data_IF_145495197996
#
_entry.id   IF_145495197996
#
_cell.length_a   1.000
_cell.length_b   1.000
_cell.length_c   1.000
_cell.angle_alpha   90.00
_cell.angle_beta   90.00
_cell.angle_gamma   90.00
#
_symmetry.space_group_name_H-M   'P 1'
#
loop_
_entity.id
_entity.type
_entity.pdbx_description
1 polymer ?
#
# COMPACT_ATOMS: atom_id res chain seq x y z
N UNK A 1 67.77 22.83 19.18
CA UNK A 1 67.45 23.17 17.68
C UNK A 1 65.82 23.02 17.44
N UNK A 2 65.09 23.37 16.86
CA UNK A 2 63.20 23.54 16.93
C UNK A 2 63.22 22.26 16.26
N UNK A 3 61.62 21.78 17.06
CA UNK A 3 60.21 21.62 16.51
C UNK A 3 59.30 21.39 16.93
N UNK A 4 57.85 22.28 17.49
CA UNK A 4 56.82 21.96 16.31
C UNK A 4 56.37 20.89 16.33
N UNK A 5 54.97 20.34 16.71
CA UNK A 5 54.00 20.77 16.75
C UNK A 5 52.64 20.35 17.32
N UNK A 6 51.97 21.35 17.89
CA UNK A 6 50.16 21.07 17.77
C UNK A 6 49.44 20.14 18.83
N UNK A 7 49.01 20.58 19.97
CA UNK A 7 47.46 19.71 20.48
C UNK A 7 46.94 19.72 19.32
N UNK A 8 46.25 18.35 19.31
CA UNK A 8 44.71 18.19 18.76
C UNK A 8 43.73 17.72 20.16
N UNK A 9 42.67 18.31 20.17
CA UNK A 9 41.58 17.85 20.73
C UNK A 9 40.80 16.75 20.79
N UNK A 10 40.58 16.15 21.82
CA UNK A 10 39.74 14.54 21.41
C UNK A 10 38.19 15.19 21.50
N UNK A 11 37.32 15.38 21.11
CA UNK A 11 36.24 15.20 20.82
C UNK A 11 35.48 13.88 20.95
N UNK A 12 35.20 13.52 21.48
CA UNK A 12 34.39 12.14 21.52
C UNK A 12 33.18 11.74 20.10
N UNK A 13 33.70 10.69 19.40
CA UNK A 13 32.21 10.13 19.15
C UNK A 13 31.82 9.02 19.28
N UNK A 14 30.49 9.31 19.76
CA UNK A 14 29.36 7.97 19.86
C UNK A 14 29.30 7.21 18.95
N UNK A 15 28.98 5.64 19.00
CA UNK A 15 28.75 4.54 18.24
C UNK A 15 28.09 5.75 16.79
N UNK A 16 28.86 5.11 15.57
CA UNK A 16 28.36 5.27 14.00
C UNK A 16 27.55 4.46 13.92
N UNK A 17 26.20 4.62 14.01
CA UNK A 17 25.08 3.53 13.55
C UNK A 17 25.16 3.28 12.11
N UNK A 18 26.20 2.51 11.48
CA UNK A 18 26.67 2.37 10.44
C UNK A 18 25.89 0.55 9.80
N UNK A 19 24.90 0.40 10.29
CA UNK A 19 24.00 -1.13 10.22
C UNK A 19 23.78 -0.48 8.80
N UNK A 20 23.67 -1.45 7.81
CA UNK A 20 23.22 -1.49 6.21
C UNK A 20 21.92 -1.92 6.57
N UNK A 21 20.96 -1.52 6.11
CA UNK A 21 19.45 -1.88 5.79
C UNK A 21 18.98 -3.38 5.62
N UNK A 22 20.11 -4.04 5.92
CA UNK A 22 19.99 -6.02 6.15
C UNK A 22 19.80 -6.52 7.57
N UNK A 23 20.14 -5.39 8.50
CA UNK A 23 20.35 -5.88 10.08
C UNK A 23 18.43 -6.24 10.53
N UNK A 24 17.72 -5.03 9.70
CA UNK A 24 15.78 -5.26 10.19
C UNK A 24 15.53 -6.77 9.63
N UNK A 25 16.56 -7.20 8.42
CA UNK A 25 15.83 -8.26 7.71
C UNK A 25 16.13 -10.05 8.36
N UNK A 26 17.19 -9.91 9.14
CA UNK A 26 17.88 -10.91 9.35
C UNK A 26 17.32 -11.16 10.65
N UNK A 27 16.82 -10.60 11.72
CA UNK A 27 15.90 -10.13 13.09
C UNK A 27 14.54 -11.01 12.57
N UNK A 28 13.87 -10.77 11.43
CA UNK A 28 12.47 -11.24 11.39
C UNK A 28 12.71 -13.27 10.76
N UNK A 29 14.03 -13.75 11.25
CA UNK A 29 13.63 -15.57 11.12
C UNK A 29 12.59 -16.13 10.25
N UNK A 30 13.35 -15.82 8.74
CA UNK A 30 12.99 -15.85 7.63
C UNK A 30 13.09 -17.44 7.99
N UNK A 31 12.48 -18.82 8.39
CA UNK A 31 12.99 -20.07 8.22
C UNK A 31 12.56 -21.22 7.66
N UNK A 32 12.28 -20.65 6.33
CA UNK A 32 11.44 -21.25 5.33
C UNK A 32 11.49 -20.89 3.73
N UNK A 33 13.07 -20.76 3.54
CA UNK A 33 13.15 -20.74 2.35
C UNK A 33 12.91 -21.11 0.91
N UNK A 34 12.47 -22.47 1.24
CA UNK A 34 12.12 -23.68 0.34
C UNK A 34 10.69 -23.18 -0.22
N UNK A 35 9.57 -23.00 0.43
CA UNK A 35 8.76 -22.31 0.24
C UNK A 35 8.48 -21.11 -0.79
N UNK A 36 7.47 -21.26 -1.33
CA UNK A 36 7.31 -20.40 -2.59
C UNK A 36 5.94 -18.40 -1.61
N UNK A 37 6.49 -17.79 -1.72
CA UNK A 37 5.78 -16.69 -1.35
C UNK A 37 4.87 -16.00 -1.51
N UNK A 38 3.75 -15.55 -1.62
CA UNK A 38 2.83 -14.80 -2.02
C UNK A 38 2.81 -13.41 -1.35
N UNK A 39 2.74 -12.13 -1.75
CA UNK A 39 2.43 -10.73 -0.90
C UNK A 39 1.43 -10.43 -1.07
N UNK A 40 0.28 -10.11 0.19
CA UNK A 40 -1.27 -9.63 -0.16
C UNK A 40 -0.95 -8.44 0.37
N UNK A 41 -1.95 -7.57 -0.44
CA UNK A 41 -2.35 -6.03 0.81
C UNK A 41 -3.29 -6.35 1.28
N UNK A 42 -3.67 -5.43 2.32
CA UNK A 42 -4.99 -5.65 3.64
C UNK A 42 -6.13 -4.94 3.12
N UNK A 43 -5.89 -3.42 2.57
CA UNK A 43 -6.96 -2.21 2.43
C UNK A 43 -7.00 -2.45 1.34
N UNK A 44 -8.33 -2.37 1.24
CA UNK A 44 -9.76 -3.13 0.49
C UNK A 44 -9.22 -4.43 -0.38
N UNK A 45 -8.32 -5.21 -0.24
CA UNK A 45 -7.78 -6.81 -0.77
C UNK A 45 -8.40 -7.47 0.51
N UNK A 46 -8.10 -7.24 1.69
CA UNK A 46 -8.59 -8.28 2.99
C UNK A 46 -9.43 -7.45 3.83
N UNK A 47 -9.15 -6.06 4.09
CA UNK A 47 -10.13 -5.49 5.06
C UNK A 47 -11.41 -4.22 4.27
N UNK A 48 -12.24 -4.04 4.09
CA UNK A 48 -13.12 -2.67 3.50
C UNK A 48 -12.42 -1.40 4.32
N UNK A 49 -11.64 -1.02 3.94
CA UNK A 49 -11.27 0.06 4.48
C UNK A 49 -11.53 1.15 3.62
N UNK A 50 -11.77 1.15 2.58
CA UNK A 50 -12.23 2.80 2.00
C UNK A 50 -13.94 2.34 2.13
N UNK A 51 -14.77 1.68 2.34
CA UNK A 51 -15.86 1.66 2.58
C UNK A 51 -15.91 2.23 3.70
N UNK A 52 -15.27 2.36 5.11
CA UNK A 52 -15.43 2.73 6.88
C UNK A 52 -14.93 4.25 6.39
N UNK A 53 -13.91 4.26 5.26
CA UNK A 53 -13.31 5.67 5.27
C UNK A 53 -14.47 6.43 4.96
N UNK A 54 -15.45 5.85 3.87
CA UNK A 54 -16.39 6.70 3.02
C UNK A 54 -17.94 6.77 4.30
N UNK A 55 -17.92 5.66 5.00
CA UNK A 55 -19.12 5.98 6.54
C UNK A 55 -18.31 7.00 7.46
N UNK A 56 -17.07 6.83 7.97
CA UNK A 56 -17.01 8.23 8.32
C UNK A 56 -16.78 9.75 8.12
N UNK A 57 -16.27 9.87 6.67
CA UNK A 57 -16.73 10.83 6.13
C UNK A 57 -17.84 11.49 6.31
N UNK A 58 -18.97 10.66 5.86
CA UNK A 58 -20.85 10.97 5.96
C UNK A 58 -20.78 11.08 7.45
N UNK A 59 -20.62 10.35 8.28
CA UNK A 59 -20.89 10.68 9.60
C UNK A 59 -20.13 12.15 10.44
N UNK A 60 -18.88 12.27 9.76
CA UNK A 60 -18.35 13.71 10.48
C UNK A 60 -18.39 14.73 9.82
N UNK A 61 -18.95 14.87 8.08
CA UNK A 61 -19.11 15.27 7.39
C UNK A 61 -20.15 16.15 6.86
N UNK A 62 -21.33 15.35 6.83
CA UNK A 62 -22.54 15.22 6.61
C UNK A 62 -22.73 15.08 4.63
N UNK A 63 -21.12 14.06 4.32
CA UNK A 63 -21.60 13.47 2.49
C UNK A 63 -22.42 13.32 2.60
N UNK A 64 -22.24 12.12 1.46
CA UNK A 64 -22.87 11.08 0.62
C UNK A 64 -22.15 10.25 0.23
N UNK A 65 -20.83 9.81 0.23
CA UNK A 65 -19.44 9.19 -0.38
C UNK A 65 -20.27 8.05 -0.31
N UNK A 66 -19.94 6.89 -1.37
CA UNK A 66 -19.78 5.63 -1.62
C UNK A 66 -18.45 5.18 -2.59
N UNK A 67 -18.12 4.11 -2.33
CA UNK A 67 -17.28 3.73 -3.18
C UNK A 67 -17.15 3.42 -4.34
N UNK A 68 -18.30 4.50 -5.43
CA UNK A 68 -17.85 4.94 -6.25
C UNK A 68 -17.39 6.10 -6.46
N UNK A 69 -17.01 6.96 -5.75
CA UNK A 69 -16.77 8.72 -5.11
C UNK A 69 -15.05 8.45 -5.21
N UNK A 70 -15.00 7.18 -4.86
CA UNK A 70 -13.07 6.84 -4.66
C UNK A 70 -12.49 6.12 -6.54
N UNK A 71 -12.67 7.49 -6.93
CA UNK A 71 -11.87 7.78 -8.65
C UNK A 71 -10.55 7.63 -8.76
N UNK A 72 -9.79 7.80 -7.32
CA UNK A 72 -8.38 7.59 -7.91
C UNK A 72 -7.77 6.84 -5.86
N UNK A 73 -6.47 6.62 -6.01
CA UNK A 73 -5.79 6.43 -4.89
C UNK A 73 -4.97 7.75 -4.02
N UNK A 74 -5.64 8.73 -4.48
CA UNK A 74 -5.28 10.04 -3.58
C UNK A 74 -6.25 10.45 -3.36
N UNK A 75 -6.71 10.23 -2.09
CA UNK A 75 -7.92 11.32 -1.68
C UNK A 75 -8.29 12.40 -2.28
N UNK A 76 -7.40 13.54 -2.52
CA UNK A 76 -7.89 14.95 -2.37
C UNK A 76 -7.95 14.63 -3.81
N UNK A 77 -8.23 13.84 -4.94
CA UNK A 77 -8.30 13.46 -6.25
C UNK A 77 -9.70 13.01 -6.47
N UNK A 78 -10.64 12.87 -5.01
CA UNK A 78 -11.72 12.11 -4.87
C UNK A 78 -12.74 13.39 -4.72
N UNK A 79 -14.36 13.38 -5.57
CA UNK A 79 -14.75 14.36 -4.43
C UNK A 79 -15.27 14.55 -3.12
N UNK A 80 -15.39 15.56 -2.44
CA UNK A 80 -15.57 15.73 -1.12
C UNK A 80 -14.90 15.40 0.37
N UNK A 81 -13.01 15.55 -0.68
CA UNK A 81 -11.91 15.74 0.19
C UNK A 81 -11.43 17.13 0.32
N UNK A 82 -11.43 17.50 -1.23
CA UNK A 82 -11.23 18.98 -1.01
C UNK A 82 -9.46 18.80 -1.65
N UNK A 83 -8.77 20.55 -1.26
CA UNK A 83 -7.56 20.25 -1.62
C UNK A 83 -6.07 19.48 -1.00
N UNK A 84 -5.68 19.32 -1.59
CA UNK A 84 -4.46 18.34 -0.37
C UNK A 84 -4.73 18.39 0.55
N UNK A 85 -4.30 20.19 1.15
CA UNK A 85 -4.35 20.39 2.82
C UNK A 85 -5.46 19.91 3.55
N UNK A 86 -6.58 20.34 3.01
CA UNK A 86 -7.56 20.08 3.56
C UNK A 86 -7.99 18.22 3.69
N UNK A 87 -7.89 17.09 2.42
CA UNK A 87 -7.63 15.84 2.59
C UNK A 87 -6.48 15.43 3.77
N UNK A 88 -5.07 16.20 4.07
CA UNK A 88 -4.26 15.30 4.78
C UNK A 88 -4.92 16.25 6.37
N UNK A 89 -5.47 17.05 6.53
CA UNK A 89 -6.18 17.22 7.72
C UNK A 89 -7.65 16.08 8.11
N UNK A 90 -8.10 16.01 7.59
CA UNK A 90 -9.38 14.90 7.58
C UNK A 90 -8.72 13.74 7.40
N UNK A 91 -7.49 12.99 6.61
CA UNK A 91 -6.61 11.82 7.11
C UNK A 91 -6.45 11.73 8.77
N UNK A 92 -5.82 12.58 8.97
CA UNK A 92 -5.26 12.69 10.40
C UNK A 92 -6.36 12.34 10.88
N UNK A 93 -7.52 13.27 10.84
CA UNK A 93 -8.75 13.15 11.29
C UNK A 93 -9.43 11.54 11.83
N UNK A 94 -9.22 10.95 10.29
CA UNK A 94 -9.65 9.69 10.37
C UNK A 94 -8.37 8.90 11.54
N UNK A 95 -7.30 8.89 11.11
CA UNK A 95 -6.44 8.18 11.63
C UNK A 95 -6.56 8.27 13.21
N UNK A 96 -7.54 9.61 13.41
CA UNK A 96 -7.20 9.57 15.21
C UNK A 96 -8.30 8.92 15.96
N UNK A 97 -9.59 7.90 15.10
CA UNK A 97 -10.08 7.31 15.51
C UNK A 97 -9.59 5.80 15.55
N UNK A 98 -11.07 5.22 16.26
CA UNK A 98 -10.51 3.36 15.72
C UNK A 98 -11.48 3.04 14.43
N UNK A 99 -12.01 3.99 13.90
CA UNK A 99 -13.06 3.34 12.73
C UNK A 99 -12.04 2.58 11.59
N UNK A 100 -11.01 2.67 11.41
CA UNK A 100 -9.95 1.78 10.59
C UNK A 100 -10.02 0.59 10.48
N UNK A 101 -10.21 0.03 12.03
CA UNK A 101 -9.95 -1.37 11.99
C UNK A 101 -10.90 -1.45 12.76
N UNK A 102 -12.65 -1.13 12.17
CA UNK A 102 -13.85 -1.31 12.65
C UNK A 102 -14.07 -2.35 11.41
N UNK A 103 -13.20 -2.12 9.88
CA UNK A 103 -13.43 -2.47 8.88
C UNK A 103 -13.45 -3.50 8.70
N UNK A 104 -15.05 -4.43 8.29
CA UNK A 104 -14.90 -5.68 8.27
C UNK A 104 -14.10 -6.48 6.75
N UNK A 105 -13.87 -7.63 7.03
CA UNK A 105 -12.97 -8.73 5.89
C UNK A 105 -13.43 -8.27 4.15
N UNK A 106 -13.04 -8.39 3.69
CA UNK A 106 -13.56 -8.26 2.73
C UNK A 106 -14.04 -9.92 1.98
N UNK A 107 -15.20 -10.22 1.55
CA UNK A 107 -16.09 -11.60 1.09
C UNK A 107 -15.11 -12.42 0.40
N UNK A 108 -14.84 -13.51 0.94
CA UNK A 108 -13.92 -14.43 0.44
C UNK A 108 -12.63 -14.23 1.27
N UNK A 109 -12.07 -13.42 1.77
CA UNK A 109 -10.80 -13.28 2.15
C UNK A 109 -10.43 -14.09 2.78
N UNK A 110 -11.02 -14.74 3.82
CA UNK A 110 -10.48 -15.82 4.93
C UNK A 110 -10.28 -17.30 4.00
N UNK A 111 -11.24 -17.49 3.19
CA UNK A 111 -11.35 -18.68 2.81
C UNK A 111 -10.19 -18.09 1.77
N UNK A 112 -10.36 -17.22 0.91
CA UNK A 112 -8.99 -17.36 -0.28
C UNK A 112 -7.61 -17.65 0.14
N UNK A 113 -7.18 -16.52 1.42
CA UNK A 113 -6.06 -16.97 1.75
C UNK A 113 -5.79 -18.55 2.59
N UNK A 114 -6.76 -18.88 3.20
CA UNK A 114 -6.72 -20.46 3.87
C UNK A 114 -6.42 -21.14 2.70
N UNK A 115 -6.94 -21.22 1.11
CA UNK A 115 -7.07 -21.79 0.09
C UNK A 115 -5.58 -21.91 -0.95
N UNK A 116 -5.04 -20.47 -0.37
CA UNK A 116 -3.43 -19.57 -1.23
C UNK A 116 -2.45 -20.68 0.27
N UNK A 117 -2.69 -20.67 1.04
CA UNK A 117 -1.88 -21.53 2.47
C UNK A 117 -1.92 -22.96 1.93
N UNK A 118 -3.22 -23.50 1.37
CA UNK A 118 -3.47 -25.25 1.51
C UNK A 118 -2.56 -25.53 0.39
N UNK A 119 -2.36 -24.71 -0.44
CA UNK A 119 -1.42 -24.81 -1.52
C UNK A 119 0.15 -24.55 -1.38
N UNK A 120 -0.01 -24.90 0.00
CA UNK A 120 1.76 -24.09 -0.07
C UNK A 120 2.16 -23.29 0.10
N UNK A 121 1.74 -21.71 -0.30
CA UNK A 121 2.25 -20.75 -0.09
C UNK A 121 2.51 -20.13 1.17
N UNK A 122 3.54 -19.67 1.31
CA UNK A 122 3.66 -18.48 2.16
C UNK A 122 2.71 -17.44 2.14
N UNK A 123 2.64 -17.05 3.21
CA UNK A 123 1.75 -15.77 2.66
C UNK A 123 2.47 -14.49 4.04
N UNK A 124 2.69 -13.41 3.29
CA UNK A 124 3.27 -12.07 3.30
C UNK A 124 2.40 -11.24 3.43
N UNK A 125 1.76 -10.36 4.62
CA UNK A 125 0.84 -9.20 4.45
C UNK A 125 1.61 -7.83 4.37
N UNK A 126 1.73 -7.09 2.90
CA UNK A 126 2.37 -6.07 2.98
C UNK A 126 1.87 -4.61 2.32
N UNK A 127 1.88 -4.02 3.35
CA UNK A 127 0.69 -2.37 3.64
C UNK A 127 1.26 -1.31 3.18
N UNK A 128 0.85 -0.08 2.24
CA UNK A 128 0.93 1.38 2.43
C UNK A 128 0.88 2.00 3.94
N UNK A 129 0.33 1.39 5.22
CA UNK A 129 0.10 1.98 6.63
C UNK A 129 1.54 1.81 6.91
N UNK A 130 1.44 2.83 7.89
CA UNK A 130 2.65 3.76 8.54
C UNK A 130 2.77 2.35 9.85
N UNK A 131 4.30 2.74 10.26
CA UNK A 131 4.68 1.55 10.65
C UNK A 131 3.81 1.92 12.00
N UNK A 132 3.66 3.03 12.68
CA UNK A 132 3.20 3.35 14.36
C UNK A 132 1.26 2.38 14.04
N UNK A 133 1.09 2.15 12.61
CA UNK A 133 -0.56 1.54 13.02
C UNK A 133 -0.07 0.11 13.04
N UNK A 134 1.00 -0.47 13.02
CA UNK A 134 1.41 -2.49 12.82
C UNK A 134 0.81 -2.40 14.30
N UNK A 135 0.77 -2.31 14.93
CA UNK A 135 -0.18 -2.49 16.65
C UNK A 135 -1.70 -2.82 16.39
N UNK A 136 -2.07 -1.61 15.90
CA UNK A 136 -3.77 -2.15 15.58
C UNK A 136 -3.77 -3.03 14.56
N UNK A 137 -2.97 -3.06 13.54
CA UNK A 137 -3.27 -3.69 12.06
C UNK A 137 -2.81 -5.51 12.49
N UNK A 138 -2.03 -5.58 13.57
CA UNK A 138 -1.65 -6.89 13.86
C UNK A 138 -3.02 -7.25 14.63
N UNK A 139 -3.79 -6.62 15.34
CA UNK A 139 -4.37 -7.11 16.10
C UNK A 139 -5.86 -7.24 15.20
N UNK A 140 -6.03 -6.52 14.47
CA UNK A 140 -7.15 -6.74 13.37
C UNK A 140 -6.32 -8.00 12.65
N UNK A 141 -5.77 -8.71 12.37
CA UNK A 141 -5.22 -9.85 11.44
C UNK A 141 -5.25 -10.80 12.19
N UNK A 142 -5.25 -10.70 13.97
CA UNK A 142 -5.33 -12.11 14.46
C UNK A 142 -6.92 -12.05 14.75
N UNK A 143 -7.72 -10.87 14.76
CA UNK A 143 -8.88 -11.25 14.67
C UNK A 143 -9.87 -11.28 13.95
N UNK A 144 -9.43 -11.37 12.56
CA UNK A 144 -9.93 -12.07 11.32
C UNK A 144 -9.44 -13.17 10.74
N UNK A 145 -8.15 -13.05 10.64
CA UNK A 145 -7.37 -13.74 9.70
C UNK A 145 -5.91 -14.50 10.64
N UNK A 146 -6.54 -14.77 12.05
CA UNK A 146 -5.76 -15.52 12.76
C UNK A 146 -4.86 -16.95 12.34
N UNK A 147 -3.15 -16.86 12.20
CA UNK A 147 -2.24 -17.90 11.94
C UNK A 147 -2.12 -17.65 10.28
N UNK A 148 -2.49 -16.73 9.84
CA UNK A 148 -2.53 -16.87 8.09
C UNK A 148 -1.15 -16.49 7.63
N UNK A 149 -0.76 -15.30 8.55
CA UNK A 149 -0.10 -14.39 7.56
C UNK A 149 1.59 -15.07 8.47
N UNK A 150 2.68 -15.03 7.91
CA UNK A 150 4.18 -15.34 8.46
C UNK A 150 4.48 -13.98 8.85
N UNK A 151 4.07 -13.37 7.96
CA UNK A 151 4.83 -11.49 8.50
C UNK A 151 4.13 -10.23 8.23
N UNK A 152 3.91 -9.16 8.80
CA UNK A 152 3.55 -7.90 7.93
C UNK A 152 4.61 -7.17 7.94
N UNK A 153 4.88 -6.81 7.04
CA UNK A 153 5.50 -5.24 6.58
C UNK A 153 4.60 -4.27 5.86
N UNK A 154 5.18 -2.88 6.79
CA UNK A 154 4.30 -1.35 6.69
C UNK A 154 5.56 -0.93 5.46
N UNK A 155 5.17 -0.48 4.42
CA UNK A 155 6.07 0.24 3.66
C UNK A 155 5.96 1.50 4.04
N UNK A 156 4.95 2.32 4.48
CA UNK A 156 4.88 3.18 5.27
C UNK A 156 4.71 4.67 3.94
N UNK A 157 4.64 4.18 2.71
CA UNK A 157 3.99 4.82 1.92
C UNK A 157 1.95 5.05 1.60
N UNK A 158 2.10 5.80 2.90
CA UNK A 158 0.67 6.52 2.65
C UNK A 158 0.85 7.90 2.56
N UNK A 159 -0.70 8.24 2.22
CA UNK A 159 -0.85 10.01 1.76
C UNK A 159 -0.21 11.13 2.26
N UNK A 160 -0.39 10.53 3.67
CA UNK A 160 0.64 11.59 4.83
C UNK A 160 2.11 11.94 4.44
N UNK A 161 2.69 10.50 4.11
CA UNK A 161 4.03 10.49 3.69
C UNK A 161 4.44 11.37 2.57
N UNK A 162 3.41 11.91 1.72
CA UNK A 162 4.00 12.45 0.52
C UNK A 162 3.99 13.53 0.37
N UNK A 163 3.43 13.88 1.61
CA UNK A 163 3.58 15.61 1.77
C UNK A 163 5.62 15.94 2.46
N UNK A 164 5.97 14.66 3.21
CA UNK A 164 7.10 14.80 3.92
C UNK A 164 8.34 14.76 2.85
N UNK A 165 8.64 15.53 1.94
CA UNK A 165 10.26 15.45 1.26
C UNK A 165 11.40 15.24 1.70
N UNK A 166 11.72 15.24 3.42
CA UNK A 166 12.54 15.16 4.16
C UNK A 166 12.57 13.98 4.84
N UNK A 167 11.47 12.88 4.76
CA UNK A 167 11.51 11.71 5.55
C UNK A 167 12.26 10.25 4.32
N UNK A 168 13.53 10.53 3.96
CA UNK A 168 14.01 9.87 3.08
C UNK A 168 14.79 8.26 3.91
N UNK A 169 13.98 8.35 5.18
CA UNK A 169 14.21 6.50 5.41
C UNK A 169 13.56 5.47 4.78
N UNK A 170 14.44 5.37 3.65
CA UNK A 170 14.25 3.99 2.66
C UNK A 170 12.78 3.76 2.85
N UNK A 171 11.78 4.34 1.94
CA UNK A 171 10.62 4.25 1.93
C UNK A 171 10.92 2.93 0.97
N UNK A 172 10.64 1.78 1.50
CA UNK A 172 10.59 0.43 0.15
C UNK A 172 9.21 0.36 -0.48
N UNK A 173 9.14 0.36 -1.85
CA UNK A 173 7.83 -0.22 -2.55
C UNK A 173 7.28 -1.35 -2.39
N UNK A 174 6.18 -1.97 -2.92
CA UNK A 174 5.67 -3.12 -2.17
C UNK A 174 6.12 -3.54 -3.22
N UNK A 175 6.56 -3.55 -4.67
CA UNK A 175 7.73 -4.25 -5.94
C UNK A 175 8.86 -4.79 -5.03
N UNK A 176 9.30 -3.25 -4.42
CA UNK A 176 11.08 -3.69 -3.91
C UNK A 176 10.95 -4.85 -2.89
N UNK A 177 9.80 -4.76 -1.63
CA UNK A 177 9.63 -6.00 -0.84
C UNK A 177 9.32 -7.19 -1.57
N UNK A 178 8.15 -6.97 -2.70
CA UNK A 178 8.14 -8.77 -3.40
C UNK A 178 9.56 -8.96 -3.46
N UNK A 179 10.62 -7.67 -4.47
CA UNK A 179 11.83 -8.72 -4.83
C UNK A 179 12.62 -9.03 -3.89
N UNK A 180 12.80 -8.46 -2.78
CA UNK A 180 13.44 -8.94 -1.62
C UNK A 180 12.94 -9.98 -1.31
N UNK A 181 11.96 -10.25 -0.95
CA UNK A 181 11.35 -11.63 -0.44
C UNK A 181 11.07 -12.70 -1.93
N UNK A 182 11.84 -12.96 -2.84
CA UNK A 182 11.59 -13.64 -3.88
C UNK A 182 10.11 -13.88 -3.79
N UNK A 183 9.14 -13.13 -3.89
CA UNK A 183 7.52 -13.38 -4.25
C UNK A 183 6.93 -13.45 -5.96
N UNK A 184 6.57 -14.98 -5.42
CA UNK A 184 6.15 -15.46 -6.75
C UNK A 184 5.00 -14.42 -7.25
N UNK A 185 4.21 -13.44 -6.64
CA UNK A 185 3.16 -13.01 -6.80
C UNK A 185 2.50 -12.02 -5.82
N UNK A 186 2.13 -10.30 -6.69
CA UNK A 186 1.57 -9.87 -5.61
C UNK A 186 -0.09 -9.89 -5.51
N UNK A 187 -0.75 -9.57 -4.79
CA UNK A 187 -2.14 -9.01 -4.93
C UNK A 187 -2.08 -8.02 -3.96
N UNK A 188 -2.92 -6.96 -5.09
CA UNK A 188 -3.18 -5.79 -4.23
C UNK A 188 -4.45 -4.59 -5.12
N UNK A 189 -5.14 -4.00 -4.86
CA UNK A 189 -6.03 -3.44 -5.32
C UNK A 189 -5.20 -1.69 -5.89
N UNK A 190 -4.61 -1.32 -5.41
CA UNK A 190 -3.85 -0.15 -6.33
C UNK A 190 -3.27 -0.46 -7.67
N UNK A 191 -3.78 0.45 -8.74
CA UNK A 191 -3.33 0.21 -9.86
C UNK A 191 -1.87 0.70 -10.14
N UNK A 192 -1.54 1.43 -9.11
CA UNK A 192 -0.02 2.22 -9.39
C UNK A 192 0.87 1.41 -8.52
N UNK A 193 0.46 0.78 -7.42
CA UNK A 193 1.29 -0.61 -7.00
C UNK A 193 1.24 -1.69 -7.88
N UNK A 194 0.66 -1.82 -8.52
CA UNK A 194 0.57 -2.88 -9.74
C UNK A 194 1.59 -2.69 -11.02
N UNK A 195 1.45 -1.36 -11.28
CA UNK A 195 2.04 -0.59 -12.43
C UNK A 195 3.61 -0.67 -11.85
N UNK A 196 4.10 -0.41 -10.79
CA UNK A 196 5.35 -0.79 -10.39
C UNK A 196 6.38 -1.70 -10.37
N UNK A 197 5.04 -3.07 -9.82
CA UNK A 197 5.64 -4.65 -9.20
C UNK A 197 6.00 -4.88 -11.03
N UNK A 198 4.93 -4.70 -12.09
CA UNK A 198 5.59 -4.94 -13.26
C UNK A 198 6.81 -4.50 -14.27
N UNK A 199 7.07 -3.16 -13.86
CA UNK A 199 7.68 -2.14 -13.91
C UNK A 199 9.24 -2.79 -13.52
N UNK A 200 8.97 -3.67 -12.58
CA UNK A 200 10.22 -3.77 -11.74
C UNK A 200 11.06 -4.97 -12.32
N UNK A 201 12.69 -4.85 -11.93
CA UNK A 201 13.60 -6.02 -12.88
C UNK A 201 13.76 -6.91 -12.14
N UNK A 202 13.78 -7.73 -11.89
CA UNK A 202 12.55 -8.70 -12.65
C UNK A 202 11.17 -8.09 -12.22
N UNK A 203 10.20 -8.19 -13.11
CA UNK A 203 8.71 -8.03 -13.20
C UNK A 203 8.30 -8.68 -11.91
N UNK A 204 7.37 -8.04 -10.99
CA UNK A 204 6.68 -9.02 -10.41
C UNK A 204 5.52 -9.40 -10.89
N UNK A 205 4.84 -10.75 -10.92
CA UNK A 205 3.46 -10.65 -11.21
C UNK A 205 2.63 -10.35 -10.21
N UNK A 206 1.76 -9.74 -10.54
CA UNK A 206 0.22 -9.06 -10.06
C UNK A 206 -0.71 -9.54 -10.27
N UNK A 207 -1.81 -9.82 -9.13
CA UNK A 207 -3.00 -9.85 -9.45
C UNK A 207 -3.92 -8.23 -9.18
N UNK A 208 -4.46 -7.44 -9.70
CA UNK A 208 -5.01 -6.12 -9.48
C UNK A 208 -6.43 -6.54 -9.38
N UNK A 209 -6.80 -6.46 -7.52
CA UNK A 209 -7.98 -7.12 -7.31
C UNK A 209 -9.19 -5.65 -6.82
N UNK A 210 -10.63 -6.20 -7.41
CA UNK A 210 -10.97 -5.72 -7.25
C UNK A 210 -12.11 -4.94 -8.51
N UNK A 211 -13.17 -4.86 -8.32
CA UNK A 211 -13.71 -3.73 -9.68
C UNK A 211 -14.12 -2.64 -8.87
N UNK A 212 -12.97 -1.79 -8.77
CA UNK A 212 -13.11 -0.82 -7.73
C UNK A 212 -12.55 0.25 -9.01
N UNK A 213 -13.32 1.35 -8.17
CA UNK A 213 -12.94 2.48 -9.54
C UNK A 213 -11.53 3.24 -9.08
N UNK A 214 -10.98 3.64 -8.06
CA UNK A 214 -9.74 4.15 -7.97
C UNK A 214 -8.47 2.94 -8.04
N UNK A 215 -9.08 1.50 -8.96
CA UNK A 215 -8.07 0.89 -10.06
C UNK A 215 -8.01 0.76 -11.09
N UNK A 216 -9.31 1.41 -11.58
CA UNK A 216 -8.78 2.13 -13.00
C UNK A 216 -7.88 3.06 -13.46
N UNK A 217 -7.52 4.04 -12.71
CA UNK A 217 -7.18 5.23 -12.99
C UNK A 217 -5.86 5.34 -12.15
N UNK A 218 -4.77 5.75 -12.49
CA UNK A 218 -3.61 6.03 -12.19
C UNK A 218 -3.66 7.97 -11.21
N UNK A 219 -3.56 8.38 -10.85
CA UNK A 219 -2.99 9.43 -10.48
C UNK A 219 -1.99 10.55 -10.55
N UNK A 220 -1.26 10.76 -11.72
CA UNK A 220 0.04 10.99 -11.51
C UNK A 220 0.22 12.51 -11.36
N UNK A 221 1.06 13.08 -10.53
CA UNK A 221 1.14 14.25 -10.16
C UNK A 221 2.81 14.46 -9.89
N UNK A 222 3.43 15.68 -9.60
CA UNK A 222 4.36 16.22 -9.75
C UNK A 222 5.12 16.82 -8.57
N UNK A 223 4.42 17.77 -8.27
CA UNK A 223 4.15 18.08 -6.97
C UNK A 223 3.14 18.68 -6.62
N UNK A 224 3.18 17.83 -5.01
CA UNK A 224 1.45 17.92 -4.68
C UNK A 224 0.97 19.38 -4.71
N UNK A 225 2.32 20.63 -4.05
CA UNK A 225 1.33 21.77 -4.46
C UNK A 225 1.01 22.24 -5.13
N UNK A 226 0.83 21.85 -6.86
CA UNK A 226 0.38 22.08 -7.78
C UNK A 226 -0.97 21.52 -8.20
N UNK A 227 -1.49 20.76 -7.28
CA UNK A 227 -2.54 19.82 -7.35
C UNK A 227 -3.62 20.38 -7.17
N UNK A 228 -4.74 20.11 -8.11
CA UNK A 228 -5.87 20.92 -7.74
C UNK A 228 -7.03 19.98 -7.06
N UNK A 229 -7.48 20.51 -6.13
CA UNK A 229 -8.48 19.37 -5.55
C UNK A 229 -9.68 18.76 -7.09
N UNK A 230 -10.28 17.80 -6.61
CA UNK A 230 -11.13 17.20 -7.62
C UNK A 230 -12.27 17.83 -8.02
N UNK A 231 -12.64 18.91 -7.43
CA UNK A 231 -14.28 20.19 -7.28
C UNK A 231 -13.25 21.24 -8.33
N UNK A 232 -12.23 21.68 -7.74
CA UNK A 232 -11.49 22.38 -8.40
C UNK A 232 -10.97 22.47 -10.18
N UNK A 233 -10.71 21.22 -10.07
CA UNK A 233 -10.38 20.50 -11.88
C UNK A 233 -11.45 20.32 -12.35
N UNK A 234 -12.94 19.82 -11.82
CA UNK A 234 -14.52 19.62 -12.21
C UNK A 234 -14.48 20.72 -12.68
N UNK A 235 -14.77 21.81 -12.07
CA UNK A 235 -14.97 23.44 -12.65
C UNK A 235 -14.21 23.62 -13.87
N UNK A 236 -13.03 23.68 -13.53
CA UNK A 236 -11.85 23.59 -14.98
C UNK A 236 -12.36 23.48 -16.35
N UNK A 237 -12.78 21.91 -15.88
CA UNK A 237 -13.01 21.08 -17.34
C UNK A 237 -14.32 21.19 -17.21
N UNK A 238 -14.84 22.21 -16.95
CA UNK A 238 -16.53 22.35 -17.34
C UNK A 238 -17.71 21.62 -16.93
N UNK A 239 -17.14 20.69 -15.67
CA UNK A 239 -18.16 20.18 -15.21
C UNK A 239 -18.18 18.66 -16.04
N UNK A 240 -17.79 18.07 -16.90
CA UNK A 240 -17.12 16.79 -17.19
C UNK A 240 -16.78 15.69 -17.08
N UNK A 241 -16.53 14.54 -17.01
CA UNK A 241 -16.08 13.60 -16.02
C UNK A 241 -15.21 13.35 -16.95
N UNK A 242 -14.22 14.29 -16.35
CA UNK A 242 -12.72 14.19 -16.91
C UNK A 242 -11.81 13.32 -16.38
N UNK A 243 -12.03 12.33 -15.65
CA UNK A 243 -11.33 11.80 -14.98
C UNK A 243 -11.50 10.11 -15.74
N UNK A 244 -12.21 10.06 -16.50
CA UNK A 244 -12.27 8.82 -17.71
C UNK A 244 -11.06 8.79 -18.57
N UNK A 245 -10.46 10.23 -18.76
CA UNK A 245 -9.25 10.43 -19.79
C UNK A 245 -7.96 9.99 -18.98
N UNK A 246 -8.34 9.44 -17.65
CA UNK A 246 -6.82 9.10 -17.08
C UNK A 246 -7.05 7.32 -16.66
N UNK A 247 -7.72 7.18 -17.52
CA UNK A 247 -8.36 5.37 -17.24
C UNK A 247 -6.70 4.56 -17.78
N UNK A 248 -6.29 3.59 -16.88
CA UNK A 248 -5.20 3.01 -17.48
C UNK A 248 -5.46 1.69 -18.18
N UNK A 249 -4.81 2.29 -19.91
CA UNK A 249 -4.69 0.29 -20.31
C UNK A 249 -3.14 -0.34 -19.95
N UNK A 250 -3.78 -1.60 -19.38
CA UNK A 250 -2.94 -2.81 -19.45
C UNK A 250 -2.21 -2.84 -20.50
N UNK A 251 -0.47 -2.82 -20.65
CA UNK A 251 -0.06 -3.20 -21.96
C UNK A 251 0.06 -4.59 -22.16
N UNK A 252 0.17 -5.05 -23.23
CA UNK A 252 -0.04 -6.59 -23.94
C UNK A 252 0.91 -6.81 -23.55
N UNK A 253 0.59 -8.55 -22.65
CA UNK A 253 1.97 -8.89 -22.20
C UNK A 253 2.65 -9.11 -20.89
N UNK A 254 1.70 -7.86 -20.08
CA UNK A 254 2.32 -7.51 -18.82
C UNK A 254 2.07 -8.69 -18.14
N UNK A 255 3.05 -8.77 -17.02
CA UNK A 255 2.50 -9.67 -15.48
C UNK A 255 1.23 -9.35 -14.98
N UNK A 256 0.49 -8.34 -15.05
CA UNK A 256 -0.84 -7.95 -14.24
C UNK A 256 -2.00 -8.33 -15.11
N UNK A 257 -2.55 -9.23 -14.14
CA UNK A 257 -4.14 -9.87 -14.52
C UNK A 257 -5.31 -9.28 -13.23
N UNK A 258 -6.36 -8.71 -13.90
CA UNK A 258 -7.27 -8.41 -13.07
C UNK A 258 -7.95 -9.15 -12.54
N UNK A 259 -8.57 -9.06 -11.11
CA UNK A 259 -9.45 -10.17 -10.62
C UNK A 259 -9.89 -9.48 -9.48
N UNK A 260 -11.65 -9.81 -10.07
CA UNK A 260 -12.70 -8.93 -9.42
C UNK A 260 -13.01 -9.51 -7.66
N UNK A 261 -12.73 -10.74 -7.34
CA UNK A 261 -12.55 -11.59 -5.72
C UNK A 261 -11.59 -12.93 -5.33
N UNK A 262 -12.13 -13.02 -4.63
CA UNK A 262 -11.31 -14.35 -4.27
C UNK A 262 -11.18 -15.39 -4.84
N UNK A 263 -12.31 -15.92 -5.31
CA UNK A 263 -12.77 -17.05 -5.99
C UNK A 263 -11.83 -16.60 -7.26
N UNK A 264 -11.75 -15.79 -7.73
CA UNK A 264 -10.82 -15.15 -9.02
C UNK A 264 -9.50 -15.32 -8.73
N UNK A 265 -8.82 -15.10 -7.80
CA UNK A 265 -8.08 -15.14 -7.05
C UNK A 265 -7.26 -17.05 -7.10
N UNK A 266 -7.89 -17.53 -6.08
CA UNK A 266 -7.58 -19.11 -6.03
C UNK A 266 -7.49 -19.61 -7.60
N UNK A 267 -8.11 -19.65 -8.27
CA UNK A 267 -8.38 -19.77 -9.39
C UNK A 267 -7.66 -19.87 -10.77
N UNK A 268 -7.11 -18.51 -10.41
CA UNK A 268 -5.84 -17.57 -11.22
C UNK A 268 -4.59 -18.78 -10.39
N UNK A 269 -4.26 -18.52 -8.96
CA UNK A 269 -3.21 -19.36 -8.50
C UNK A 269 -2.79 -20.81 -9.20
N UNK A 270 -4.05 -21.59 -8.68
CA UNK A 270 -3.90 -22.97 -8.85
C UNK A 270 -4.23 -23.36 -10.55
N UNK A 271 -4.21 -22.47 -11.34
CA UNK A 271 -3.91 -22.47 -13.15
C UNK A 271 -2.98 -21.97 -13.23
N UNK A 272 -2.15 -20.81 -12.50
CA UNK A 272 -0.90 -20.33 -13.28
C UNK A 272 0.52 -20.57 -12.39
N UNK A 273 0.26 -20.53 -11.04
CA UNK A 273 1.28 -20.95 -10.28
C UNK A 273 1.55 -22.09 -9.84
N UNK A 274 2.51 -23.03 -10.06
CA UNK A 274 3.27 -24.43 -9.08
C UNK A 274 3.40 -24.19 -7.97
N UNK A 275 3.03 -24.32 -7.01
CA UNK A 275 4.44 -24.83 -5.43
C UNK A 275 5.33 -25.07 -5.66
#
# INVERSE_FOLDING_TARGET
MSANTETTSTHGQGPKDDAPSGAALQEAGLTAVDQPLICVDLDDVLSQSNRVVGEWHNDTYGTRMTLKDFHYYYYWRNPYWGSPDETFRKVDEFYATTRLYEAPPVEGALEGVNALKSMGYRLVLVTARQIRELPRTKEWVDQHLNGIFDDIICTGMSQETLADETMLITKLSKADVCKKLGAKLMIDDSVENALKCIQADPPVPVLLFGDYEWNKRSGKYVHIKDELSFDERTEREGGREWWHDDDVSIPEGAPLTRVNNWEEVVGWVEKNLKP
#
